data_IF_361959483328
#
_entry.id   IF_361959483328
#
_cell.length_a   1.000
_cell.length_b   1.000
_cell.length_c   1.000
_cell.angle_alpha   90.00
_cell.angle_beta   90.00
_cell.angle_gamma   90.00
#
_symmetry.space_group_name_H-M   'P 1'
#
loop_
_entity.id
_entity.type
_entity.pdbx_description
1 polymer ?
#
# COMPACT_ATOMS: atom_id res chain seq x y z
N UNK A 1 17.44 14.40 -3.25
CA UNK A 1 17.44 15.23 -1.85
C UNK A 1 16.11 15.13 -1.95
N UNK A 2 15.42 13.80 -0.72
CA UNK A 2 13.77 14.39 -0.99
C UNK A 2 13.85 15.56 0.13
N UNK A 3 12.24 16.50 -0.78
CA UNK A 3 12.52 17.68 -0.46
C UNK A 3 11.77 17.13 1.27
N UNK A 4 11.49 18.17 2.58
CA UNK A 4 10.91 17.95 3.77
C UNK A 4 9.12 17.67 3.38
N UNK A 5 8.77 16.94 3.70
CA UNK A 5 7.32 17.08 3.89
C UNK A 5 6.46 18.20 4.31
N UNK A 6 5.79 18.32 3.55
CA UNK A 6 4.91 20.02 4.17
C UNK A 6 4.09 19.55 4.93
N UNK A 7 3.67 20.62 5.75
CA UNK A 7 2.85 20.47 6.86
C UNK A 7 1.33 20.09 6.73
N UNK A 8 0.77 20.22 5.60
CA UNK A 8 -0.09 19.75 4.54
C UNK A 8 -0.38 18.35 4.68
N UNK A 9 0.96 17.73 3.58
CA UNK A 9 1.34 16.27 3.73
C UNK A 9 1.23 15.48 4.86
N UNK A 10 1.68 15.72 6.25
CA UNK A 10 1.90 15.71 7.29
C UNK A 10 0.29 15.48 7.96
N UNK A 11 -0.20 16.40 7.75
CA UNK A 11 -1.85 16.45 7.99
C UNK A 11 -2.35 15.40 7.41
N UNK A 12 -2.32 15.21 6.32
CA UNK A 12 -3.37 14.10 5.43
C UNK A 12 -2.32 12.95 5.73
N UNK A 13 -1.37 12.53 5.93
CA UNK A 13 -0.82 11.51 6.69
C UNK A 13 -1.71 10.99 7.51
N UNK A 14 -1.25 12.15 8.94
CA UNK A 14 -2.25 11.51 10.19
C UNK A 14 -3.80 11.19 10.18
N UNK A 15 -4.56 12.94 9.07
CA UNK A 15 -5.87 12.04 9.43
C UNK A 15 -6.38 10.86 8.67
N UNK A 16 -5.61 10.39 7.31
CA UNK A 16 -5.27 8.98 6.68
C UNK A 16 -5.25 8.06 8.05
N UNK A 17 -4.01 8.33 8.46
CA UNK A 17 -4.05 7.16 9.72
C UNK A 17 -4.76 6.76 10.53
N UNK A 18 -5.55 8.08 11.20
CA UNK A 18 -6.94 7.91 12.20
C UNK A 18 -8.23 7.70 11.80
N UNK A 19 -8.74 7.65 10.20
CA UNK A 19 -9.58 7.05 9.91
C UNK A 19 -9.43 5.66 9.52
N UNK A 20 -7.96 4.93 9.20
CA UNK A 20 -8.25 3.74 8.88
C UNK A 20 -7.96 3.01 10.12
N UNK A 21 -7.37 3.35 11.14
CA UNK A 21 -7.35 3.26 12.30
C UNK A 21 -9.35 2.76 13.21
N UNK A 22 -9.51 3.81 12.86
CA UNK A 22 -11.20 4.02 13.29
C UNK A 22 -11.78 2.99 12.63
N UNK A 23 -12.29 2.96 11.19
CA UNK A 23 -12.38 1.40 10.16
C UNK A 23 -11.99 0.86 11.24
N UNK A 24 -10.91 0.27 11.30
CA UNK A 24 -10.66 -1.07 11.60
C UNK A 24 -11.03 -1.37 13.08
N UNK A 25 -10.72 -0.37 14.51
CA UNK A 25 -11.42 -0.81 15.64
C UNK A 25 -13.05 -0.21 15.58
N UNK A 26 -13.72 0.05 14.56
CA UNK A 26 -15.26 -0.07 14.55
C UNK A 26 -15.58 -1.61 14.24
N UNK A 27 -14.98 -1.89 13.34
CA UNK A 27 -15.39 -3.72 12.48
C UNK A 27 -15.26 -4.25 13.40
N UNK A 28 -13.87 -4.34 14.51
CA UNK A 28 -13.32 -5.31 15.69
C UNK A 28 -14.76 -5.06 16.41
N UNK A 29 -15.02 -3.82 17.01
CA UNK A 29 -15.92 -3.61 17.94
C UNK A 29 -17.54 -4.24 17.58
N UNK A 30 -17.94 -4.07 16.52
CA UNK A 30 -19.03 -4.79 16.00
C UNK A 30 -19.30 -5.93 16.38
N UNK A 31 -18.03 -6.58 16.29
CA UNK A 31 -17.75 -8.05 16.55
C UNK A 31 -18.07 -8.27 17.68
N UNK A 32 -17.58 -7.36 18.44
CA UNK A 32 -17.79 -7.39 19.74
C UNK A 32 -19.04 -7.39 20.49
N UNK A 33 -19.75 -6.46 20.10
CA UNK A 33 -21.14 -6.09 20.64
C UNK A 33 -21.72 -7.48 20.33
N UNK A 34 -21.73 -7.85 18.80
CA UNK A 34 -22.41 -9.32 18.10
C UNK A 34 -22.28 -10.19 19.25
N UNK A 35 -21.27 -10.67 19.48
CA UNK A 35 -20.73 -11.45 20.81
C UNK A 35 -21.38 -10.91 21.83
N UNK A 36 -21.27 -10.10 22.61
CA UNK A 36 -22.36 -9.68 23.74
C UNK A 36 -23.89 -9.30 23.59
N UNK A 37 -24.59 -10.12 22.69
CA UNK A 37 -25.89 -9.84 22.19
C UNK A 37 -26.47 -8.48 21.87
N UNK A 38 -25.53 -7.49 21.65
CA UNK A 38 -26.36 -6.38 20.81
C UNK A 38 -25.82 -6.00 19.17
N UNK A 39 -27.27 -6.09 18.40
CA UNK A 39 -27.01 -6.50 17.15
C UNK A 39 -27.13 -4.95 17.01
N UNK A 40 -28.09 -4.00 17.49
CA UNK A 40 -28.15 -2.62 17.16
C UNK A 40 -27.05 -2.05 17.32
N UNK A 41 -26.16 -2.13 18.30
CA UNK A 41 -24.58 -1.90 18.24
C UNK A 41 -23.54 -1.96 17.71
N UNK A 42 -23.97 -3.31 17.07
CA UNK A 42 -22.96 -3.95 16.08
C UNK A 42 -22.91 -3.22 14.73
N UNK A 43 -23.99 -2.80 14.34
CA UNK A 43 -24.62 -2.72 13.22
C UNK A 43 -24.26 -1.22 13.17
N UNK A 44 -24.63 -0.33 13.74
CA UNK A 44 -23.57 0.87 14.66
C UNK A 44 -22.47 1.06 14.09
N UNK A 45 -21.85 0.06 14.69
CA UNK A 45 -19.92 0.32 14.34
C UNK A 45 -19.57 -0.17 13.14
N UNK A 46 -20.73 -1.25 12.41
CA UNK A 46 -20.48 -1.45 10.63
C UNK A 46 -20.46 -0.29 10.16
N UNK A 47 -22.05 -0.11 10.06
CA UNK A 47 -22.07 1.46 8.84
C UNK A 47 -21.23 2.46 9.34
N UNK A 48 -20.46 3.05 10.78
CA UNK A 48 -19.70 3.86 10.54
C UNK A 48 -18.15 3.71 9.86
N UNK A 49 -17.82 2.35 10.01
CA UNK A 49 -16.82 1.74 9.33
C UNK A 49 -16.74 1.81 8.24
N UNK A 50 -17.93 1.72 7.57
CA UNK A 50 -17.79 2.04 5.81
C UNK A 50 -17.86 3.71 5.69
N UNK A 51 -17.86 4.70 6.54
CA UNK A 51 -18.13 5.80 6.29
C UNK A 51 -16.85 5.85 6.36
N UNK A 52 -16.12 6.20 7.46
CA UNK A 52 -14.37 6.14 7.67
C UNK A 52 -13.80 5.46 6.50
N UNK A 53 -14.11 3.92 5.63
CA UNK A 53 -13.06 3.88 4.21
C UNK A 53 -13.54 4.94 3.33
N UNK A 54 -14.87 5.95 3.33
CA UNK A 54 -14.81 6.44 2.32
C UNK A 54 -13.76 7.81 2.47
N UNK A 55 -13.54 8.31 3.85
CA UNK A 55 -13.16 9.46 4.77
C UNK A 55 -11.80 8.78 4.36
N UNK A 56 -10.60 7.80 4.41
CA UNK A 56 -9.49 7.48 4.49
C UNK A 56 -9.38 7.59 2.50
N UNK A 57 -10.22 6.97 2.09
CA UNK A 57 -9.62 7.06 0.32
C UNK A 57 -9.67 7.97 -0.23
N UNK A 58 -10.80 9.15 0.61
CA UNK A 58 -10.31 10.88 0.49
C UNK A 58 -9.51 11.19 0.31
N UNK A 59 -8.44 11.11 1.12
CA UNK A 59 -7.54 11.31 2.08
C UNK A 59 -6.01 10.69 0.82
N UNK A 60 -6.17 9.61 0.36
CA UNK A 60 -5.14 8.97 0.14
C UNK A 60 -5.56 9.36 -1.51
N UNK A 61 -6.38 10.25 -1.98
CA UNK A 61 -6.52 10.37 -3.46
C UNK A 61 -5.87 11.38 -3.56
N UNK A 62 -5.90 12.52 -2.61
CA UNK A 62 -4.97 13.83 -2.19
C UNK A 62 -3.31 13.57 -1.88
N UNK A 63 -3.33 12.10 -1.37
CA UNK A 63 -1.42 11.86 -0.86
C UNK A 63 -0.90 11.39 -2.33
N UNK A 64 -1.75 10.51 -3.26
CA UNK A 64 -2.01 9.78 -4.25
C UNK A 64 -2.42 9.96 -5.21
N UNK A 65 -2.59 11.27 -6.35
CA UNK A 65 -2.86 11.93 -7.46
C UNK A 65 -3.08 10.65 -8.55
N UNK A 66 -3.99 10.41 -8.92
CA UNK A 66 -4.08 9.04 -10.42
C UNK A 66 -2.78 9.71 -11.07
N UNK A 67 -3.22 10.76 -11.48
CA UNK A 67 -2.16 11.64 -12.81
C UNK A 67 -0.86 11.54 -12.45
N UNK A 68 -0.26 11.21 -11.24
CA UNK A 68 1.22 10.86 -10.87
C UNK A 68 1.46 9.40 -10.74
N UNK A 69 0.42 8.65 -10.31
CA UNK A 69 0.73 7.07 -10.52
C UNK A 69 0.64 6.56 -11.35
N UNK A 70 1.74 5.04 -10.96
CA UNK A 70 1.81 4.13 -12.65
C UNK A 70 1.86 2.88 -11.38
N UNK A 71 1.65 1.46 -12.07
CA UNK A 71 1.39 0.49 -11.17
C UNK A 71 2.70 0.52 -10.94
N UNK A 72 4.04 0.39 -11.08
CA UNK A 72 5.16 0.41 -10.61
C UNK A 72 5.14 1.33 -9.59
N UNK A 73 4.75 2.92 -9.36
CA UNK A 73 5.23 3.72 -8.30
C UNK A 73 4.46 2.71 -7.04
N UNK A 74 3.04 2.63 -7.05
CA UNK A 74 1.74 1.40 -6.29
C UNK A 74 2.99 0.74 -5.91
N UNK A 75 3.28 -0.69 -6.77
CA UNK A 75 4.18 -1.58 -6.06
C UNK A 75 5.22 -1.22 -5.27
N UNK A 76 5.84 -0.24 -5.69
CA UNK A 76 7.52 -0.12 -4.90
C UNK A 76 6.89 1.12 -3.69
N UNK A 77 5.64 1.58 -3.36
CA UNK A 77 5.25 2.27 -2.11
C UNK A 77 4.75 1.14 -1.40
N UNK A 78 4.15 0.07 -1.88
CA UNK A 78 3.45 -1.32 -1.22
C UNK A 78 4.78 -1.83 -0.29
N UNK A 79 5.75 -2.35 -1.69
CA UNK A 79 7.38 -2.63 -0.86
C UNK A 79 8.07 -2.13 0.16
N UNK A 80 8.10 -0.74 -0.07
CA UNK A 80 8.73 0.24 0.83
C UNK A 80 7.87 -0.02 2.20
N UNK A 81 6.84 -0.03 2.62
CA UNK A 81 5.82 -0.20 3.66
C UNK A 81 6.29 -1.45 3.96
N UNK A 82 5.94 -2.30 3.41
CA UNK A 82 6.28 -3.57 4.08
C UNK A 82 7.88 -3.69 4.26
N UNK A 83 8.56 -3.31 3.62
CA UNK A 83 10.24 -3.52 4.27
C UNK A 83 10.75 -2.71 5.39
N UNK A 84 9.90 -1.24 5.47
CA UNK A 84 9.86 -0.11 7.13
C UNK A 84 9.17 -1.02 8.20
N UNK A 85 8.19 -2.00 7.70
CA UNK A 85 7.48 -3.37 9.04
C UNK A 85 8.67 -3.87 9.19
N UNK A 86 9.11 -4.86 8.41
CA UNK A 86 10.15 -6.00 8.23
C UNK A 86 11.52 -5.11 9.26
N UNK A 87 11.77 -4.54 8.84
CA UNK A 87 12.94 -4.03 9.17
C UNK A 87 13.43 -2.95 10.37
N UNK A 88 12.66 -2.01 10.41
CA UNK A 88 12.15 -1.39 11.65
C UNK A 88 11.32 -0.99 12.75
N UNK A 89 10.16 -1.30 12.38
CA UNK A 89 8.90 -1.46 12.98
C UNK A 89 8.47 -2.49 13.74
N UNK A 90 8.45 -3.71 13.58
CA UNK A 90 8.17 -4.59 14.05
C UNK A 90 9.17 -4.90 14.79
N UNK A 91 10.72 -5.34 14.65
CA UNK A 91 11.87 -4.93 15.31
C UNK A 91 11.92 -4.35 16.90
N UNK A 92 11.70 -3.33 16.41
CA UNK A 92 11.37 -2.01 17.62
C UNK A 92 10.47 -2.77 18.22
N UNK A 93 9.56 -2.78 17.94
CA UNK A 93 7.90 -3.23 18.35
C UNK A 93 8.10 -4.43 19.52
N UNK A 94 8.80 -5.44 18.95
CA UNK A 94 8.87 -6.77 19.81
C UNK A 94 10.23 -6.51 20.42
N UNK A 95 11.15 -5.86 20.52
CA UNK A 95 12.11 -5.29 21.64
C UNK A 95 11.35 -4.50 22.94
N UNK A 96 11.05 -3.45 22.69
CA UNK A 96 10.38 -2.65 23.48
C UNK A 96 9.25 -3.92 24.25
N UNK A 97 8.39 -4.43 23.81
CA UNK A 97 7.45 -5.34 24.52
C UNK A 97 8.05 -6.60 25.25
N UNK A 98 9.60 -7.16 24.72
CA UNK A 98 10.02 -7.76 25.27
C UNK A 98 10.64 -7.14 27.01
N UNK A 99 11.08 -5.95 26.89
CA UNK A 99 11.52 -5.35 28.08
C UNK A 99 10.49 -4.77 29.08
N UNK A 100 9.34 -4.94 28.55
CA UNK A 100 8.15 -4.40 29.17
C UNK A 100 7.66 -5.68 30.03
N UNK A 101 8.17 -7.31 29.25
CA UNK A 101 7.71 -8.18 29.72
C UNK A 101 6.54 -9.10 28.91
N UNK A 102 5.67 -8.21 28.04
CA UNK A 102 4.83 -7.82 27.07
C UNK A 102 4.65 -9.31 26.20
N UNK A 103 5.11 -10.58 26.82
CA UNK A 103 5.52 -11.92 25.82
C UNK A 103 4.43 -12.34 24.66
N UNK A 104 2.95 -11.93 24.66
CA UNK A 104 2.03 -12.19 23.70
C UNK A 104 2.47 -10.90 22.68
N UNK A 105 2.41 -9.98 23.21
CA UNK A 105 2.44 -8.37 22.17
C UNK A 105 3.88 -9.15 21.58
N UNK A 106 5.44 -9.90 21.73
CA UNK A 106 6.56 -10.07 21.35
C UNK A 106 6.21 -11.07 20.11
N UNK A 107 5.28 -11.83 20.54
CA UNK A 107 5.13 -13.19 19.66
C UNK A 107 4.24 -12.84 18.61
N UNK A 108 3.06 -11.61 18.60
CA UNK A 108 2.54 -10.77 17.70
C UNK A 108 3.71 -10.25 16.70
N UNK A 109 4.10 -9.43 17.55
CA UNK A 109 4.97 -7.80 16.17
C UNK A 109 5.99 -9.37 15.57
N UNK A 110 6.52 -10.52 16.31
CA UNK A 110 7.48 -11.29 15.49
C UNK A 110 6.54 -12.01 14.28
N UNK A 111 5.11 -12.74 14.40
CA UNK A 111 5.16 -12.91 13.62
C UNK A 111 4.12 -11.84 12.37
N UNK A 112 3.60 -11.11 12.76
CA UNK A 112 3.80 -9.83 11.69
C UNK A 112 5.02 -9.77 10.87
N UNK A 113 6.23 -9.03 11.65
CA UNK A 113 7.17 -8.89 10.96
C UNK A 113 7.55 -10.21 10.00
N UNK A 114 7.30 -11.76 10.30
CA UNK A 114 7.61 -12.53 9.20
C UNK A 114 7.02 -12.31 8.33
N UNK A 115 5.44 -11.74 8.44
CA UNK A 115 4.13 -11.68 7.27
C UNK A 115 4.45 -11.01 6.22
N UNK A 116 5.16 -9.55 6.67
CA UNK A 116 5.33 -8.11 5.91
C UNK A 116 6.73 -8.62 5.45
N UNK A 117 7.53 -9.79 5.56
CA UNK A 117 8.78 -9.86 5.20
C UNK A 117 8.17 -10.54 3.27
N UNK A 118 7.35 -11.68 3.96
CA UNK A 118 6.05 -12.10 2.73
C UNK A 118 5.89 -10.97 2.11
N UNK A 119 5.06 -10.60 2.69
CA UNK A 119 4.31 -9.01 1.10
C UNK A 119 5.23 -8.63 0.97
N UNK A 120 6.80 -8.15 1.24
CA UNK A 120 7.30 -7.60 0.53
C UNK A 120 8.00 -8.09 -0.52
N UNK A 121 8.26 -9.68 -0.65
CA UNK A 121 8.85 -10.52 -1.64
C UNK A 121 7.58 -10.67 -3.05
N UNK A 122 6.39 -10.59 -2.73
CA UNK A 122 5.26 -10.53 -3.49
C UNK A 122 5.42 -9.29 -4.31
N UNK A 123 5.61 -8.34 -3.44
CA UNK A 123 5.47 -6.68 -4.30
C UNK A 123 6.60 -6.82 -4.69
N UNK A 124 7.87 -7.18 -4.47
CA UNK A 124 9.31 -7.12 -5.43
C UNK A 124 8.99 -8.35 -6.61
N UNK A 125 8.91 -9.41 -6.03
CA UNK A 125 8.35 -10.03 -7.22
C UNK A 125 7.69 -9.69 -8.81
N UNK A 126 6.56 -9.03 -7.96
CA UNK A 126 5.27 -7.88 -9.25
C UNK A 126 6.31 -6.74 -9.98
N UNK A 127 6.92 -6.27 -9.49
CA UNK A 127 7.99 -4.87 -9.76
C UNK A 127 8.68 -5.61 -11.06
N UNK A 128 9.54 -6.89 -10.72
CA UNK A 128 10.27 -7.41 -11.45
C UNK A 128 9.56 -7.76 -13.06
N UNK A 129 8.42 -8.32 -12.24
CA UNK A 129 7.54 -8.94 -13.67
C UNK A 129 7.16 -7.85 -14.69
N UNK A 130 6.36 -6.67 -14.00
CA UNK A 130 5.94 -5.83 -14.81
C UNK A 130 7.39 -4.76 -15.33
N UNK A 131 8.26 -4.79 -14.87
CA UNK A 131 9.46 -4.41 -15.07
C UNK A 131 9.76 -5.01 -16.31
N UNK A 132 10.09 -6.16 -16.60
CA UNK A 132 10.60 -7.35 -17.79
C UNK A 132 9.05 -7.05 -18.96
N UNK A 133 8.15 -7.05 -18.25
CA UNK A 133 6.87 -6.06 -19.40
C UNK A 133 6.74 -5.79 -20.32
N UNK A 134 6.94 -4.29 -19.63
CA UNK A 134 7.76 -3.13 -20.12
C UNK A 134 8.38 -3.03 -20.65
N UNK A 135 9.93 -3.62 -20.83
CA UNK A 135 11.20 -3.62 -21.81
C UNK A 135 10.62 -4.58 -22.96
N UNK A 136 9.76 -5.78 -23.03
CA UNK A 136 9.47 -6.40 -23.73
C UNK A 136 8.48 -5.82 -24.35
N UNK A 137 7.64 -4.59 -24.20
CA UNK A 137 6.69 -3.62 -25.33
C UNK A 137 7.68 -2.90 -25.73
N UNK A 138 8.36 -2.40 -24.94
CA UNK A 138 9.39 -0.90 -26.37
C UNK A 138 9.95 -2.07 -26.47
N UNK A 139 10.22 -3.14 -26.80
CA UNK A 139 11.49 -3.82 -28.45
C UNK A 139 10.46 -3.71 -29.12
N UNK A 140 9.08 -4.64 -28.61
CA UNK A 140 8.08 -4.37 -29.83
C UNK A 140 7.86 -3.42 -30.92
N UNK A 141 7.52 -2.20 -30.01
CA UNK A 141 7.15 -0.53 -30.56
C UNK A 141 8.43 -0.28 -31.26
N UNK A 142 9.37 -0.65 -30.90
CA UNK A 142 11.45 -0.54 -31.45
C UNK A 142 10.67 -0.91 -33.13
N UNK A 143 10.72 -2.16 -32.79
CA UNK A 143 10.73 -3.25 -34.26
C UNK A 143 9.47 -2.72 -34.93
N UNK A 144 8.13 -2.00 -34.72
CA UNK A 144 7.47 -1.77 -35.26
C UNK A 144 7.65 -0.42 -36.11
N UNK A 145 8.08 0.69 -35.34
CA UNK A 145 8.50 1.92 -35.53
C UNK A 145 9.63 1.80 -36.62
N UNK A 146 10.75 0.83 -36.47
CA UNK A 146 11.78 0.64 -37.40
C UNK A 146 10.83 -0.13 -38.67
N UNK A 147 9.98 -0.94 -38.80
CA UNK A 147 9.07 -1.48 -39.95
C UNK A 147 8.35 -0.27 -40.86
N UNK A 148 8.03 0.60 -39.99
CA UNK A 148 7.40 1.37 -40.69
C UNK A 148 7.86 2.58 -41.17
N UNK A 149 9.21 3.09 -40.96
CA UNK A 149 9.92 3.43 -41.41
C UNK A 149 10.93 3.44 -42.84
N UNK A 150 11.07 1.95 -42.44
CA UNK A 150 11.35 1.16 -43.71
C UNK A 150 10.58 0.86 -44.61
N UNK A 151 9.36 0.96 -44.28
CA UNK A 151 8.19 1.19 -45.44
C UNK A 151 8.12 2.25 -46.39
N UNK A 152 8.18 2.99 -45.32
CA UNK A 152 8.03 4.90 -45.83
C UNK A 152 9.28 5.09 -46.93
N UNK A 153 10.83 4.63 -46.46
CA UNK A 153 11.22 4.92 -47.24
C UNK A 153 11.82 4.27 -48.85
N UNK A 154 10.67 3.02 -48.79
CA UNK A 154 10.30 2.30 -49.91
C UNK A 154 9.09 3.24 -51.02
N UNK A 155 8.78 3.72 -50.78
CA UNK A 155 7.33 4.58 -50.90
C UNK A 155 7.86 5.85 -51.63
N UNK A 156 8.47 6.22 -50.56
CA UNK A 156 9.33 7.88 -51.10
C UNK A 156 10.40 7.82 -51.85
N UNK A 157 11.01 6.96 -52.13
CA UNK A 157 11.85 6.39 -53.22
C UNK A 157 11.55 5.82 -54.74
N UNK A 158 10.12 5.85 -54.81
CA UNK A 158 9.59 6.04 -55.93
C UNK A 158 9.44 7.55 -57.12
#
# INVERSE_FOLDING_TARGET
MNQPQTKTQQNLQAAFAGEAMANRRYLYFGQLARKLGNEEVAQLFERTADEETGHAFAHLQLMYPESEMTVEKLLQIAYEGEMYETEQMYPTFAEEARQEGESAAVAEFIEQGAESREHAERFKAMLQRAAKQFKAFGRVEAAHAKRYAEALEKVTAR
#
